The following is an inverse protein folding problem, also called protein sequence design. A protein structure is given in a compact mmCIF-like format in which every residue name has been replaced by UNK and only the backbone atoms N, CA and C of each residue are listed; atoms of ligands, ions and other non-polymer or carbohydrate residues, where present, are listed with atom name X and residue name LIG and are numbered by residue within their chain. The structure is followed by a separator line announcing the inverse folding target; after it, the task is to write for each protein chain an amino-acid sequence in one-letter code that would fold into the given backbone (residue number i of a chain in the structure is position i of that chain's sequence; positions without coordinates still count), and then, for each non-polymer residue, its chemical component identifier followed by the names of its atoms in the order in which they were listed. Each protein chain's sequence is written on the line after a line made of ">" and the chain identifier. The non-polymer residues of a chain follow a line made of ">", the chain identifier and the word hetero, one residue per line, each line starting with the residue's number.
data_IF_649590833579
#
_entry.id   IF_649590833579
#
_cell.length_a   1.000
_cell.length_b   1.000
_cell.length_c   1.000
_cell.angle_alpha   90.00
_cell.angle_beta   90.00
_cell.angle_gamma   90.00
#
_symmetry.space_group_name_H-M   'P 1'
#
loop_
_entity.id
_entity.type
_entity.pdbx_description
1 polymer ?
#
# COMPACT_ATOMS: atom_id res chain seq x y z
N UNK A 1 -16.45 14.57 7.50
CA UNK A 1 -15.27 14.48 7.04
C UNK A 1 -15.41 12.75 8.37
N UNK A 2 -15.55 11.37 7.66
CA UNK A 2 -16.06 10.45 8.60
C UNK A 2 -15.42 10.21 9.64
N UNK A 3 -15.52 10.31 10.67
CA UNK A 3 -15.17 9.89 11.65
C UNK A 3 -14.40 8.68 11.82
N UNK A 4 -15.34 7.54 11.27
CA UNK A 4 -14.86 6.17 11.13
C UNK A 4 -12.98 6.37 10.28
N UNK A 5 -12.87 6.53 9.12
CA UNK A 5 -11.76 6.98 8.56
C UNK A 5 -10.63 7.59 9.56
N UNK A 6 -11.24 8.59 10.14
CA UNK A 6 -9.93 9.19 10.99
C UNK A 6 -9.79 8.61 12.52
N UNK A 7 -10.77 7.06 13.09
CA UNK A 7 -10.25 6.60 13.71
C UNK A 7 -9.35 5.02 13.61
N UNK A 8 -9.10 4.89 12.20
CA UNK A 8 -8.68 3.87 11.58
C UNK A 8 -7.42 4.97 10.98
N UNK A 9 -7.05 5.44 10.71
CA UNK A 9 -5.88 6.44 10.88
C UNK A 9 -4.83 6.51 11.86
N UNK A 10 -6.16 7.24 13.15
CA UNK A 10 -5.24 6.94 14.06
C UNK A 10 -4.74 5.65 14.76
N UNK A 11 -5.34 4.67 14.85
CA UNK A 11 -4.98 3.28 14.96
C UNK A 11 -3.93 2.38 14.36
N UNK A 12 -3.50 3.23 13.09
CA UNK A 12 -3.00 2.44 11.96
C UNK A 12 -1.67 3.34 11.87
N UNK A 13 -1.89 4.33 11.73
CA UNK A 13 -0.57 5.80 11.99
C UNK A 13 0.08 5.89 12.52
N UNK A 14 1.23 5.94 12.71
CA UNK A 14 2.48 5.71 13.40
C UNK A 14 2.72 7.05 14.11
N UNK A 15 2.20 8.25 14.41
CA UNK A 15 1.90 9.37 15.62
C UNK A 15 1.83 8.58 17.05
N UNK A 16 1.32 7.61 17.09
CA UNK A 16 1.19 7.21 18.58
C UNK A 16 2.19 6.26 18.76
N UNK A 17 3.39 6.15 17.61
CA UNK A 17 4.25 4.72 17.90
C UNK A 17 5.31 5.39 17.97
N UNK A 18 5.96 5.40 18.85
CA UNK A 18 7.16 5.84 19.19
C UNK A 18 8.33 5.02 18.69
N UNK A 19 8.47 3.96 18.23
CA UNK A 19 9.37 3.24 17.41
C UNK A 19 8.99 2.56 16.30
N UNK A 20 9.90 2.72 15.14
CA UNK A 20 9.25 2.63 13.48
C UNK A 20 9.56 1.16 13.63
N UNK A 21 9.19 0.21 14.52
CA UNK A 21 9.42 -1.33 14.31
C UNK A 21 7.98 -1.73 15.18
N UNK A 22 6.91 -0.55 15.87
CA UNK A 22 6.14 -0.80 16.15
C UNK A 22 4.63 -1.98 15.20
N UNK A 23 5.10 -2.99 14.82
CA UNK A 23 3.28 -3.92 14.46
C UNK A 23 2.03 -3.33 15.55
N UNK A 24 1.44 -3.15 14.30
CA UNK A 24 -0.65 -2.66 15.23
C UNK A 24 -0.54 -3.82 16.56
N UNK A 25 -0.79 -2.96 16.96
CA UNK A 25 -1.25 -4.29 18.38
C UNK A 25 -2.38 -4.65 18.19
N UNK A 26 -2.52 -6.28 17.90
CA UNK A 26 -3.78 -7.18 18.20
C UNK A 26 -5.11 -6.63 18.49
N UNK A 27 -5.08 -5.88 19.67
CA UNK A 27 -6.18 -5.16 20.80
C UNK A 27 -6.86 -4.41 19.72
N UNK A 28 -5.78 -3.23 19.11
CA UNK A 28 -6.15 -2.11 18.50
C UNK A 28 -7.26 -2.66 16.94
N UNK A 29 -6.82 -3.81 16.50
CA UNK A 29 -7.67 -4.60 15.24
C UNK A 29 -8.82 -4.79 15.54
N UNK A 30 -8.79 -5.73 16.78
CA UNK A 30 -9.65 -6.34 17.28
C UNK A 30 -10.92 -5.10 17.45
N UNK A 31 -10.65 -3.61 18.22
CA UNK A 31 -11.40 -2.89 18.10
C UNK A 31 -11.51 -2.34 17.23
N UNK A 32 -10.78 -2.02 15.98
CA UNK A 32 -11.43 -1.35 14.75
C UNK A 32 -12.54 -2.58 14.17
N UNK A 33 -12.24 -4.01 14.03
CA UNK A 33 -13.26 -4.75 13.72
C UNK A 33 -14.63 -4.50 14.39
N UNK A 34 -14.44 -4.48 15.85
CA UNK A 34 -15.67 -4.44 16.57
C UNK A 34 -16.83 -3.38 16.46
N UNK A 35 -16.05 -2.05 15.88
CA UNK A 35 -16.21 -1.07 15.88
C UNK A 35 -17.11 -1.06 13.90
N UNK A 36 -16.83 -1.75 13.18
CA UNK A 36 -17.58 -2.13 11.84
C UNK A 36 -18.57 -2.97 11.98
N UNK A 37 -18.38 -4.11 13.13
CA UNK A 37 -19.28 -5.03 13.35
C UNK A 37 -20.55 -4.92 14.00
N UNK A 38 -20.35 -3.06 14.70
CA UNK A 38 -21.34 -2.57 15.07
C UNK A 38 -22.50 -1.69 14.10
N UNK A 39 -21.40 -1.05 13.47
CA UNK A 39 -21.81 -0.60 12.07
C UNK A 39 -22.89 -1.17 11.33
N UNK A 40 -22.27 -2.64 10.87
CA UNK A 40 -23.18 -3.53 10.27
C UNK A 40 -24.58 -3.97 11.21
N UNK A 41 -24.68 -4.39 12.32
CA UNK A 41 -25.54 -4.48 12.81
C UNK A 41 -26.35 -3.53 12.62
N UNK A 42 -26.07 -2.20 13.21
CA UNK A 42 -27.15 -0.92 13.05
C UNK A 42 -27.84 -1.22 11.41
N UNK A 43 -27.20 -1.11 10.48
CA UNK A 43 -27.60 -1.03 9.62
C UNK A 43 -28.56 -2.24 9.07
N UNK A 44 -28.50 -3.55 9.69
CA UNK A 44 -29.02 -4.21 9.60
C UNK A 44 -30.57 -4.27 10.17
N UNK A 45 -30.28 -3.65 11.41
CA UNK A 45 -31.12 -3.17 12.14
C UNK A 45 -32.68 -2.62 11.10
N UNK A 46 -31.86 -1.37 10.48
CA UNK A 46 -32.84 -0.41 9.53
C UNK A 46 -32.91 -0.68 7.70
N UNK A 47 -32.73 -2.16 7.54
CA UNK A 47 -32.26 -2.48 6.26
C UNK A 47 -33.80 -2.65 5.43
N UNK A 48 -33.64 -2.11 4.34
CA UNK A 48 -35.30 -1.98 3.21
C UNK A 48 -35.54 -3.18 2.85
N UNK A 49 -34.45 -4.09 2.85
CA UNK A 49 -34.90 -5.83 2.16
C UNK A 49 -34.11 -6.77 3.34
N UNK A 50 -35.21 -7.95 3.14
CA UNK A 50 -34.46 -9.27 3.98
C UNK A 50 -33.24 -9.55 3.12
N UNK A 51 -32.74 -9.41 2.08
CA UNK A 51 -31.66 -10.02 1.40
C UNK A 51 -30.61 -8.92 1.57
N UNK A 52 -30.99 -7.72 1.84
CA UNK A 52 -30.07 -6.75 2.47
C UNK A 52 -29.54 -6.76 4.47
N UNK A 53 -30.44 -7.59 4.85
CA UNK A 53 -30.36 -7.55 6.42
C UNK A 53 -29.65 -9.08 6.55
N UNK A 54 -29.83 -10.17 5.71
CA UNK A 54 -29.31 -11.44 5.72
C UNK A 54 -27.66 -11.10 5.19
N UNK A 55 -27.66 -10.45 4.37
CA UNK A 55 -25.98 -9.70 3.94
C UNK A 55 -25.69 -9.06 5.21
N UNK A 56 -25.98 -8.06 5.59
CA UNK A 56 -25.14 -7.47 6.78
C UNK A 56 -24.83 -7.96 7.54
N UNK A 57 -25.85 -9.50 8.14
CA UNK A 57 -25.66 -10.05 9.12
C UNK A 57 -24.10 -11.05 9.01
N UNK A 58 -24.13 -11.59 7.42
CA UNK A 58 -23.19 -12.39 7.76
C UNK A 58 -21.60 -11.68 6.98
N UNK A 59 -21.66 -10.36 6.75
CA UNK A 59 -20.92 -9.32 6.66
C UNK A 59 -20.40 -9.35 8.73
N UNK A 60 -21.13 -9.17 9.77
CA UNK A 60 -20.53 -8.61 10.67
C UNK A 60 -20.48 -9.99 11.58
N UNK A 61 -21.23 -11.13 11.33
CA UNK A 61 -20.44 -12.28 11.83
C UNK A 61 -19.46 -13.07 11.09
N UNK A 62 -18.56 -12.69 10.20
CA UNK A 62 -17.20 -13.02 9.36
C UNK A 62 -16.52 -11.74 10.39
N UNK A 63 -16.58 -10.44 10.64
CA UNK A 63 -15.95 -9.70 11.42
C UNK A 63 -15.37 -10.20 12.56
N UNK A 64 -16.87 -11.21 13.58
CA UNK A 64 -16.37 -11.63 14.55
C UNK A 64 -15.37 -12.74 15.20
N UNK A 65 -15.23 -13.12 13.49
CA UNK A 65 -13.90 -14.41 13.63
C UNK A 65 -13.28 -13.48 12.88
N UNK A 66 -12.48 -12.43 12.95
CA UNK A 66 -11.73 -11.75 12.34
C UNK A 66 -10.96 -11.11 13.85
N UNK A 67 -12.19 -10.42 14.83
CA UNK A 67 -12.09 -10.45 16.29
C UNK A 67 -11.39 -11.38 17.00
N UNK A 68 -11.79 -12.55 17.01
CA UNK A 68 -11.16 -13.71 18.03
C UNK A 68 -10.06 -13.82 17.31
N UNK A 69 -9.52 -13.78 15.92
CA UNK A 69 -8.41 -14.34 15.44
C UNK A 69 -7.56 -12.92 14.85
N UNK A 70 -7.34 -11.80 15.44
CA UNK A 70 -6.70 -10.55 14.50
C UNK A 70 -5.39 -11.31 14.02
N UNK A 71 -5.09 -10.51 12.81
CA UNK A 71 -3.76 -10.55 12.19
C UNK A 71 -2.82 -10.42 12.83
N UNK A 72 -1.90 -10.72 13.14
CA UNK A 72 -0.72 -10.50 13.78
C UNK A 72 0.43 -9.56 13.24
N UNK A 73 0.42 -9.41 11.71
CA UNK A 73 1.30 -8.42 10.86
C UNK A 73 0.40 -8.03 9.91
N UNK A 74 0.31 -7.05 9.22
CA UNK A 74 0.09 -6.78 8.10
C UNK A 74 1.38 -6.57 6.89
N UNK A 75 0.86 -6.92 5.91
CA UNK A 75 1.02 -7.76 4.89
C UNK A 75 1.82 -6.48 4.31
N UNK A 76 1.22 -5.24 4.61
CA UNK A 76 1.34 -4.07 3.75
C UNK A 76 3.04 -3.69 3.54
N UNK A 77 2.85 -2.88 2.53
CA UNK A 77 4.51 -1.85 2.60
C UNK A 77 4.86 -0.85 3.15
N UNK A 78 6.11 -0.76 2.88
CA UNK A 78 6.77 0.19 4.05
C UNK A 78 6.25 1.80 3.90
N UNK A 79 6.81 2.72 4.65
CA UNK A 79 6.78 4.03 4.33
C UNK A 79 7.49 4.59 3.44
N UNK A 80 8.39 4.05 3.20
CA UNK A 80 9.90 4.07 2.23
C UNK A 80 9.24 3.67 1.09
N UNK A 81 8.71 2.75 0.95
CA UNK A 81 8.23 2.44 -0.34
C UNK A 81 7.19 3.48 -1.06
N UNK A 82 6.19 3.84 -0.07
CA UNK A 82 5.45 4.72 -0.34
C UNK A 82 6.23 6.23 -0.83
N UNK A 83 6.73 6.79 0.00
CA UNK A 83 7.71 7.83 -0.52
C UNK A 83 8.71 7.88 -1.48
N UNK A 84 8.55 6.66 -2.07
CA UNK A 84 9.51 5.97 -3.34
C UNK A 84 8.84 5.88 -5.07
N UNK A 85 7.37 6.14 -4.43
CA UNK A 85 6.53 5.94 -5.33
C UNK A 85 6.72 7.95 -6.55
N UNK A 86 6.64 7.03 -7.80
CA UNK A 86 6.61 8.33 -8.84
C UNK A 86 5.77 9.32 -8.90
N UNK A 87 6.09 10.45 -8.67
CA UNK A 87 5.51 11.49 -8.90
C UNK A 87 4.44 11.80 -10.22
N UNK A 88 3.85 12.25 -10.61
CA UNK A 88 2.77 12.74 -11.65
C UNK A 88 2.79 13.96 -11.93
N UNK A 89 3.57 14.64 -12.72
CA UNK A 89 3.46 16.33 -12.73
C UNK A 89 2.02 16.34 -12.97
N UNK A 90 1.67 17.20 -12.43
CA UNK A 90 0.11 18.39 -12.68
C UNK A 90 -0.27 18.33 -14.04
N UNK A 91 0.97 18.97 -14.88
CA UNK A 91 1.04 19.58 -15.87
C UNK A 91 0.45 18.40 -17.26
N UNK A 92 0.65 17.43 -17.04
CA UNK A 92 0.47 16.06 -17.23
C UNK A 92 -1.24 14.87 -17.17
N UNK A 93 -1.68 15.84 -16.74
CA UNK A 93 -2.90 15.02 -15.69
C UNK A 93 -4.13 15.87 -17.03
N UNK A 94 -4.94 14.88 -17.15
CA UNK A 94 -6.18 15.91 -17.78
C UNK A 94 -7.06 16.26 -16.82
N UNK A 95 -8.43 16.90 -17.45
CA UNK A 95 -9.44 17.63 -16.04
C UNK A 95 -10.31 16.32 -16.28
N UNK A 96 -10.17 15.29 -16.84
CA UNK A 96 -11.36 14.08 -16.87
C UNK A 96 -10.46 13.08 -15.79
N UNK A 97 -8.95 13.59 -15.66
CA UNK A 97 -8.80 11.98 -14.45
C UNK A 97 -8.99 12.17 -13.34
N UNK A 98 -8.90 10.87 -12.51
CA UNK A 98 -9.90 10.99 -11.11
C UNK A 98 -9.70 9.85 -10.62
N UNK A 99 -9.22 10.73 -8.94
CA UNK A 99 -8.99 9.73 -8.17
C UNK A 99 -9.96 8.14 -8.26
N UNK A 100 -9.50 6.72 -8.25
CA UNK A 100 -10.04 5.59 -8.55
C UNK A 100 -10.42 5.28 -6.84
N UNK A 101 -10.32 5.99 -5.53
CA UNK A 101 -10.67 5.86 -4.75
C UNK A 101 -11.67 6.87 -4.21
N UNK A 102 -11.38 8.02 -4.13
CA UNK A 102 -12.13 9.07 -3.81
C UNK A 102 -13.01 10.04 -4.52
N UNK A 103 -12.44 9.21 -6.10
CA UNK A 103 -13.95 9.43 -7.44
C UNK A 103 -13.86 11.10 -7.82
N UNK A 104 -12.89 11.67 -6.71
CA UNK A 104 -12.33 13.38 -7.08
C UNK A 104 -11.80 13.54 -8.42
N UNK A 105 -11.94 14.62 -9.60
CA UNK A 105 -11.22 15.09 -10.13
C UNK A 105 -9.16 15.35 -9.45
N UNK A 106 -8.36 15.18 -10.11
CA UNK A 106 -6.65 15.30 -9.47
C UNK A 106 -6.95 16.89 -9.63
N UNK A 107 -7.67 17.54 -11.17
CA UNK A 107 -6.95 18.64 -11.28
C UNK A 107 -8.36 20.02 -9.89
N UNK A 108 -9.11 19.49 -9.15
CA UNK A 108 -9.69 20.08 -8.84
C UNK A 108 -9.04 20.50 -7.45
N UNK A 109 -8.22 19.59 -6.86
CA UNK A 109 -7.27 20.25 -5.91
C UNK A 109 -5.72 20.97 -6.56
N UNK A 110 -5.63 22.59 -6.02
CA UNK A 110 -4.95 22.80 -6.68
C UNK A 110 -3.27 22.32 -6.03
N UNK A 111 -3.31 21.56 -5.28
CA UNK A 111 -1.31 20.96 -4.77
C UNK A 111 -1.76 19.41 -5.11
N UNK A 112 -2.98 19.19 -5.76
CA UNK A 112 -2.66 17.57 -5.86
C UNK A 112 -1.37 16.80 -6.19
N UNK A 113 -1.12 16.38 -4.96
CA UNK A 113 -0.43 14.95 -4.90
C UNK A 113 -0.71 13.43 -5.54
N UNK A 114 -0.57 13.41 -6.73
CA UNK A 114 -0.69 12.01 -7.75
C UNK A 114 0.36 11.18 -7.75
N UNK A 115 0.84 10.23 -7.11
CA UNK A 115 1.17 8.95 -7.50
C UNK A 115 0.79 8.00 -8.50
N UNK A 116 1.87 7.70 -9.30
CA UNK A 116 1.55 6.52 -10.25
C UNK A 116 2.39 5.09 -10.12
N UNK A 117 1.42 4.10 -9.69
CA UNK A 117 2.04 2.68 -9.02
C UNK A 117 2.79 1.78 -10.16
N UNK A 118 3.87 0.98 -9.31
CA UNK A 118 4.64 0.30 -10.60
C UNK A 118 3.85 -1.06 -10.87
N UNK A 119 2.52 -1.05 -10.59
CA UNK A 119 1.84 -2.10 -11.33
C UNK A 119 1.41 -1.77 -13.05
N UNK A 120 1.73 -3.09 -13.64
CA UNK A 120 1.66 -3.39 -15.25
C UNK A 120 0.73 -2.75 -16.04
N UNK A 121 -0.35 -1.86 -15.01
CA UNK A 121 -1.73 -0.92 -15.55
C UNK A 121 -1.20 1.01 -15.65
N UNK A 122 0.44 0.97 -14.67
CA UNK A 122 0.21 2.19 -13.94
C UNK A 122 -0.60 3.20 -13.32
N UNK A 123 -1.42 2.37 -12.51
CA UNK A 123 -2.30 3.35 -12.14
C UNK A 123 -2.39 4.10 -11.40
N UNK A 124 -3.00 5.45 -11.75
CA UNK A 124 -2.79 6.75 -10.81
C UNK A 124 -3.63 6.94 -9.87
N UNK A 125 -3.24 7.58 -8.61
CA UNK A 125 -3.69 8.13 -7.66
C UNK A 125 -3.38 8.90 -6.72
N UNK A 126 -4.28 9.73 -5.79
CA UNK A 126 -4.06 10.36 -4.80
C UNK A 126 -3.15 9.90 -3.71
N UNK A 127 -1.97 10.31 -3.46
CA UNK A 127 -0.83 9.88 -2.51
C UNK A 127 -1.85 9.62 -1.10
N UNK A 128 -2.20 10.35 -0.63
CA UNK A 128 -3.27 10.12 0.70
C UNK A 128 -4.44 9.26 0.57
N UNK A 129 -4.62 8.58 -1.15
CA UNK A 129 -5.72 7.79 -0.90
C UNK A 129 -5.38 6.30 -0.64
N UNK A 130 -3.67 6.76 -1.19
CA UNK A 130 -3.10 5.19 -2.10
C UNK A 130 -2.11 4.84 -0.52
N UNK A 131 -1.42 6.09 0.02
CA UNK A 131 -0.47 5.67 1.37
C UNK A 131 -1.39 4.76 2.23
N UNK A 132 -2.37 4.97 2.96
CA UNK A 132 -3.30 4.04 3.96
C UNK A 132 -3.40 2.52 3.41
N UNK A 133 -3.83 2.88 2.38
CA UNK A 133 -4.10 1.51 1.54
C UNK A 133 -2.96 0.38 1.32
N UNK A 134 -1.59 0.97 0.83
CA UNK A 134 -0.22 0.22 0.45
C UNK A 134 -0.11 0.11 1.83
N UNK A 135 0.25 0.80 2.75
CA UNK A 135 0.65 0.34 4.15
C UNK A 135 0.03 -1.06 5.11
N UNK A 136 -1.08 -1.10 4.24
CA UNK A 136 -2.15 -2.04 5.04
C UNK A 136 -2.24 -3.60 3.89
N UNK A 137 -2.31 -3.23 2.92
CA UNK A 137 -2.27 -4.31 1.78
C UNK A 137 -1.09 -4.67 0.92
N UNK A 138 -0.15 -4.01 0.51
CA UNK A 138 0.74 -3.81 -0.01
C UNK A 138 0.30 -4.40 -1.51
N UNK A 139 -0.75 -3.74 -2.00
CA UNK A 139 -1.55 -4.36 -3.16
C UNK A 139 -2.00 -2.99 -4.25
N UNK A 140 -1.86 -3.24 -5.44
CA UNK A 140 -2.49 -1.58 -5.80
C UNK A 140 -4.06 -2.04 -5.81
N UNK A 141 -4.81 -0.79 -5.61
CA UNK A 141 -6.41 -0.97 -5.49
C UNK A 141 -7.02 -1.59 -6.78
N UNK A 142 -6.37 -0.67 -8.09
CA UNK A 142 -7.06 -1.09 -9.20
C UNK A 142 -7.42 -2.62 -10.07
N UNK A 143 -5.82 -3.34 -10.03
CA UNK A 143 -5.51 -4.28 -10.41
C UNK A 143 -5.04 -5.50 -9.49
N UNK A 144 -5.42 -5.29 -8.09
CA UNK A 144 -4.79 -6.42 -6.66
C UNK A 144 -3.66 -6.66 -6.92
N UNK A 145 -2.67 -6.29 -7.98
CA UNK A 145 -0.59 -6.68 -8.00
C UNK A 145 -0.58 -6.13 -7.16
N UNK A 146 0.47 -7.57 -6.16
CA UNK A 146 1.03 -7.28 -5.22
C UNK A 146 2.63 -6.44 -5.46
N UNK A 147 2.94 -5.53 -4.87
CA UNK A 147 3.82 -4.18 -5.27
C UNK A 147 4.93 -4.60 -4.26
N UNK A 148 4.49 -4.98 -3.00
CA UNK A 148 5.66 -5.48 -2.32
C UNK A 148 7.03 -6.39 -2.57
N UNK A 149 6.27 -7.62 -3.06
CA UNK A 149 7.24 -8.52 -3.93
C UNK A 149 8.11 -7.52 -5.22
N UNK A 150 7.49 -7.21 -6.02
CA UNK A 150 8.00 -6.47 -7.24
C UNK A 150 9.28 -5.60 -6.65
N UNK A 151 9.67 -4.94 -5.59
CA UNK A 151 10.22 -4.04 -5.37
C UNK A 151 11.78 -4.81 -4.88
N UNK A 152 10.81 -5.81 -4.06
CA UNK A 152 12.15 -7.13 -3.56
C UNK A 152 12.38 -7.31 -4.51
N UNK A 153 12.01 -7.84 -6.14
CA UNK A 153 12.76 -8.57 -7.00
C UNK A 153 13.47 -7.49 -8.16
N UNK A 154 13.11 -6.36 -8.12
CA UNK A 154 13.63 -5.65 -8.72
C UNK A 154 15.18 -4.91 -8.44
N UNK A 155 15.04 -5.06 -6.45
CA UNK A 155 16.47 -4.52 -6.12
C UNK A 155 17.31 -5.41 -5.72
N UNK A 156 17.19 -7.04 -6.15
CA UNK A 156 17.39 -7.89 -5.87
C UNK A 156 18.29 -8.43 -7.57
N UNK A 157 17.19 -8.02 -8.66
CA UNK A 157 18.07 -7.89 -10.08
C UNK A 157 19.23 -7.15 -10.47
N UNK A 158 18.85 -5.48 -9.73
CA UNK A 158 19.87 -4.78 -9.62
C UNK A 158 21.25 -5.35 -9.10
N UNK A 159 21.33 -6.07 -7.75
CA UNK A 159 22.18 -6.27 -7.23
C UNK A 159 22.81 -7.04 -7.55
N UNK A 160 22.24 -8.29 -8.54
CA UNK A 160 23.13 -9.45 -9.20
C UNK A 160 23.48 -8.55 -10.34
N UNK A 161 23.21 -7.42 -10.98
CA UNK A 161 23.83 -7.20 -12.22
C UNK A 161 25.23 -5.87 -11.58
N UNK A 162 25.00 -5.31 -10.45
CA UNK A 162 26.02 -4.88 -9.94
C UNK A 162 27.09 -6.00 -9.67
N UNK A 163 27.10 -7.07 -9.06
CA UNK A 163 28.17 -8.05 -8.70
C UNK A 163 28.39 -8.43 -10.37
N UNK A 164 27.43 -8.84 -11.11
CA UNK A 164 28.22 -8.86 -12.53
C UNK A 164 29.10 -8.39 -12.94
N UNK A 165 28.75 -7.12 -12.89
CA UNK A 165 29.57 -5.83 -13.56
C UNK A 165 31.08 -5.41 -12.88
N UNK A 166 30.72 -5.84 -11.60
CA UNK A 166 31.95 -6.02 -10.71
C UNK A 166 32.77 -6.80 -10.92
N UNK A 167 32.66 -8.09 -11.21
CA UNK A 167 33.16 -9.37 -11.89
C UNK A 167 34.24 -8.94 -13.26
N UNK A 168 33.16 -8.27 -14.16
CA UNK A 168 33.60 -8.25 -15.38
C UNK A 168 35.05 -7.08 -15.33
N UNK A 169 34.79 -6.20 -14.63
CA UNK A 169 35.92 -4.92 -14.52
C UNK A 169 36.97 -6.06 -13.79
N UNK A 170 37.00 -7.14 -13.16
CA UNK A 170 38.07 -7.35 -12.15
C UNK A 170 38.85 -8.48 -13.07
N UNK A 171 38.17 -9.19 -13.73
CA UNK A 171 38.43 -10.15 -14.99
C UNK A 171 39.31 -9.64 -15.96
N UNK A 172 38.31 -8.09 -16.40
CA UNK A 172 39.16 -7.44 -17.57
C UNK A 172 40.76 -6.64 -16.73
N UNK A 173 41.25 -6.30 -15.55
CA UNK A 173 41.54 -5.75 -14.55
C UNK A 173 43.28 -7.28 -14.61
N UNK A 174 43.00 -8.19 -14.47
CA UNK A 174 43.51 -9.42 -14.13
C UNK A 174 44.24 -9.59 -15.50
N UNK A 175 43.38 -9.49 -16.68
CA UNK A 175 44.23 -9.72 -17.68
C UNK A 175 44.86 -8.66 -18.10
N UNK A 176 44.75 -7.29 -18.32
CA UNK A 176 45.73 -6.22 -18.41
C UNK A 176 46.35 -6.42 -17.43
N UNK A 177 46.99 -6.52 -16.49
CA UNK A 177 48.03 -7.19 -15.30
C UNK A 177 48.82 -8.09 -15.85
N UNK A 178 48.42 -9.41 -16.54
CA UNK A 178 48.66 -10.00 -17.30
C UNK A 178 49.56 -9.93 -18.29
N UNK A 179 49.16 -9.41 -19.15
CA UNK A 179 49.34 -8.50 -20.61
C UNK A 179 50.87 -7.80 -20.18
N UNK A 180 50.29 -6.81 -19.32
CA UNK A 180 51.78 -5.65 -18.87
C UNK A 180 53.24 -6.39 -18.66
N UNK A 181 53.28 -7.67 -18.10
CA UNK A 181 54.44 -8.52 -17.61
C UNK A 181 55.06 -9.11 -18.55
N UNK A 182 54.78 -8.69 -20.15
CA UNK A 182 55.81 -9.38 -21.19
C UNK A 182 56.26 -8.71 -22.09
N UNK A 183 55.49 -6.96 -21.72
CA UNK A 183 56.02 -5.97 -22.82
C UNK A 183 57.62 -5.49 -22.57
#
# INVERSE_FOLDING_TARGET
>A
MSTFTSHLTSTITPDHITNPHSIPNPVDLSAAFRLVQDQFLTLASSAPSQENQSFLLSLAQSLEEDTLHPPTSLEGTSQEFVDSLDRVPRKSLSPDDKCPICMENFLDDPYCLVAELPCGGRHRLDLECVSPWLRTKGTCPCCRADLGERKKRKEAEEREKEKGKKQEVEEEEEEDDMDGLYA
#
